data_IF_794226689037
#
_entry.id   IF_794226689037
#
_cell.length_a   1.000
_cell.length_b   1.000
_cell.length_c   1.000
_cell.angle_alpha   90.00
_cell.angle_beta   90.00
_cell.angle_gamma   90.00
#
_symmetry.space_group_name_H-M   'P 1'
#
loop_
_entity.id
_entity.type
_entity.pdbx_description
1 polymer ?
#
# COMPACT_ATOMS: atom_id res chain seq x y z
N UNK A 1 -3.06 14.39 -9.13
CA UNK A 1 -1.14 14.99 -9.36
C UNK A 1 -1.03 14.04 -8.75
N UNK A 2 0.31 13.73 -9.32
CA UNK A 2 1.51 12.25 -8.97
C UNK A 2 2.16 12.85 -7.48
N UNK A 3 2.33 11.93 -6.65
CA UNK A 3 3.25 12.55 -5.62
C UNK A 3 4.13 11.09 -5.90
N UNK A 4 5.45 11.57 -5.59
CA UNK A 4 6.41 10.54 -5.13
C UNK A 4 7.03 10.50 -3.59
N UNK A 5 7.98 9.54 -3.62
CA UNK A 5 8.91 9.30 -1.84
C UNK A 5 9.18 10.47 -0.88
N UNK A 6 8.93 11.94 -1.57
CA UNK A 6 9.43 12.54 -0.81
C UNK A 6 8.51 13.30 -0.34
N UNK A 7 6.94 13.76 -0.93
CA UNK A 7 5.85 14.16 -0.59
C UNK A 7 4.44 13.38 0.15
N UNK A 8 4.82 11.81 -0.20
CA UNK A 8 3.72 10.94 -0.13
C UNK A 8 3.64 10.51 1.20
N UNK A 9 4.73 10.85 2.42
CA UNK A 9 4.78 10.82 3.50
C UNK A 9 3.76 12.04 4.02
N UNK A 10 2.38 11.98 4.19
CA UNK A 10 1.66 13.16 5.52
C UNK A 10 1.53 12.47 7.00
N UNK A 11 1.98 13.24 7.48
CA UNK A 11 1.95 13.59 9.27
C UNK A 11 0.25 14.30 8.63
N UNK A 12 -0.75 13.83 9.35
CA UNK A 12 -2.19 14.59 9.22
C UNK A 12 -3.09 15.65 9.21
N UNK A 13 -1.34 16.70 8.79
CA UNK A 13 -1.84 18.31 9.44
C UNK A 13 -1.56 18.86 8.25
N UNK A 14 -2.49 18.81 7.11
CA UNK A 14 -2.65 20.06 5.54
C UNK A 14 -3.86 19.97 5.17
N UNK A 15 -4.37 20.46 5.29
CA UNK A 15 -5.60 21.26 5.28
C UNK A 15 -6.42 19.91 4.22
N UNK A 16 -7.82 19.22 4.72
CA UNK A 16 -9.10 19.35 4.05
C UNK A 16 -8.80 18.31 3.11
N UNK A 17 -7.90 17.51 2.95
CA UNK A 17 -7.93 16.29 2.18
C UNK A 17 -9.17 15.04 3.20
N UNK A 18 -10.28 14.77 2.39
CA UNK A 18 -10.99 13.54 2.45
C UNK A 18 -10.08 12.42 1.64
N UNK A 19 -9.45 11.47 2.78
CA UNK A 19 -9.20 10.56 2.69
C UNK A 19 -10.45 9.40 2.96
N UNK A 20 -10.64 8.97 1.33
CA UNK A 20 -11.34 7.39 1.24
C UNK A 20 -10.65 6.91 1.77
N UNK A 21 -10.22 6.35 3.01
CA UNK A 21 -10.15 5.14 3.55
C UNK A 21 -11.33 4.75 3.67
N UNK A 22 -12.10 3.35 2.80
CA UNK A 22 -12.61 2.34 3.45
C UNK A 22 -12.53 1.49 4.67
N UNK A 23 -11.56 1.47 5.08
CA UNK A 23 -11.13 0.58 6.27
C UNK A 23 -9.65 0.70 6.88
N UNK A 24 -8.96 1.78 7.60
CA UNK A 24 -7.48 1.91 8.15
C UNK A 24 -6.55 2.83 7.82
N UNK A 25 -6.56 3.83 8.60
CA UNK A 25 -5.40 4.60 8.42
C UNK A 25 -3.95 4.08 7.50
N UNK A 26 -3.69 4.80 6.17
CA UNK A 26 -2.77 4.31 5.05
C UNK A 26 -1.99 5.91 4.91
N UNK A 27 -0.74 5.52 5.59
CA UNK A 27 0.39 6.76 5.41
C UNK A 27 0.89 6.83 4.59
N UNK A 28 0.34 6.85 3.61
CA UNK A 28 0.76 7.57 2.21
C UNK A 28 -0.03 7.79 1.18
N UNK A 29 0.30 8.68 0.76
CA UNK A 29 -1.02 9.44 -0.90
C UNK A 29 0.16 9.35 -1.86
N UNK A 30 -0.14 9.02 -2.73
CA UNK A 30 0.63 9.27 -4.38
C UNK A 30 -0.42 9.81 -5.44
N UNK A 31 -1.70 10.10 -4.50
CA UNK A 31 -2.54 11.06 -5.57
C UNK A 31 -3.47 11.26 -5.48
N UNK A 32 -3.67 12.50 -5.38
CA UNK A 32 -4.73 13.36 -5.35
C UNK A 32 -5.57 13.63 -6.62
N UNK A 33 -6.57 13.94 -6.51
CA UNK A 33 -8.26 13.80 -7.19
C UNK A 33 -8.66 15.12 -6.56
N UNK A 34 -9.18 16.35 -7.78
CA UNK A 34 -10.14 17.56 -7.48
C UNK A 34 -11.33 16.96 -7.99
N UNK A 35 -11.95 16.81 -6.56
CA UNK A 35 -13.74 16.30 -6.68
C UNK A 35 -14.71 17.49 -7.14
N UNK A 36 -15.50 17.49 -7.96
CA UNK A 36 -16.27 18.69 -8.41
C UNK A 36 -17.14 18.88 -7.24
N UNK A 37 -16.94 18.87 -5.96
CA UNK A 37 -17.12 19.15 -4.69
C UNK A 37 -16.39 20.07 -3.94
N UNK A 38 -15.35 20.62 -4.25
CA UNK A 38 -14.05 21.36 -4.48
C UNK A 38 -13.51 20.74 -3.71
N UNK A 39 -13.66 19.46 -2.91
CA UNK A 39 -12.97 18.92 -1.91
C UNK A 39 -11.85 18.48 -2.49
N UNK A 40 -10.38 17.82 -1.87
CA UNK A 40 -8.91 17.14 -2.56
C UNK A 40 -9.44 15.86 -1.87
N UNK A 41 -9.13 14.87 -2.71
CA UNK A 41 -9.28 13.36 -2.31
C UNK A 41 -7.66 12.80 -2.50
N UNK A 42 -7.60 12.04 -1.40
CA UNK A 42 -6.36 11.44 -1.17
C UNK A 42 -6.68 9.76 -1.49
N UNK A 43 -5.51 9.72 -2.46
CA UNK A 43 -5.34 7.83 -2.93
C UNK A 43 -4.01 7.17 -2.57
N UNK A 44 -4.07 6.11 -2.69
CA UNK A 44 -2.86 5.92 -3.04
C UNK A 44 -2.92 4.64 -4.02
N UNK A 45 -2.48 4.36 -5.25
CA UNK A 45 -2.24 3.59 -6.61
C UNK A 45 -1.52 2.91 -6.30
N UNK A 46 -0.24 2.93 -5.63
CA UNK A 46 1.22 2.33 -6.06
C UNK A 46 0.76 0.80 -5.33
N UNK A 47 0.11 0.65 -4.05
CA UNK A 47 -0.10 -0.78 -4.35
C UNK A 47 -0.60 -1.79 -5.35
N UNK A 48 -1.61 -1.04 -5.51
CA UNK A 48 -2.22 -2.05 -6.97
C UNK A 48 -1.15 -2.24 -8.14
N UNK A 49 -0.61 -1.27 -8.33
CA UNK A 49 0.71 -1.52 -9.80
C UNK A 49 1.80 -2.64 -9.04
N UNK A 50 2.30 -2.47 -7.94
CA UNK A 50 3.24 -3.50 -7.32
C UNK A 50 2.93 -4.66 -7.35
N UNK A 51 1.17 -5.12 -6.70
CA UNK A 51 0.85 -6.43 -6.62
C UNK A 51 0.66 -6.54 -7.45
N UNK A 52 0.38 -6.16 -8.75
CA UNK A 52 -0.30 -6.67 -10.02
C UNK A 52 0.88 -6.98 -11.13
N UNK A 53 1.96 -6.05 -10.88
CA UNK A 53 3.45 -6.44 -11.52
C UNK A 53 3.82 -7.73 -11.31
N UNK A 54 3.85 -7.80 -9.77
CA UNK A 54 4.31 -9.14 -9.06
C UNK A 54 3.63 -10.00 -9.59
N UNK A 55 2.18 -10.22 -9.38
CA UNK A 55 1.02 -11.06 -9.79
C UNK A 55 1.06 -11.97 -11.45
N UNK A 56 1.53 -10.92 -11.95
CA UNK A 56 1.80 -10.65 -13.71
C UNK A 56 3.07 -11.71 -13.75
N UNK A 57 4.43 -10.96 -13.19
CA UNK A 57 5.21 -11.72 -12.85
C UNK A 57 5.62 -13.34 -12.53
N UNK A 58 4.65 -13.61 -11.43
CA UNK A 58 4.54 -15.34 -11.16
C UNK A 58 3.90 -15.85 -12.15
N UNK A 59 2.59 -15.47 -12.91
CA UNK A 59 1.64 -15.95 -13.69
C UNK A 59 2.59 -16.92 -14.67
N UNK A 60 3.73 -16.14 -15.66
CA UNK A 60 4.69 -16.43 -16.34
C UNK A 60 5.43 -17.58 -15.88
N UNK A 61 5.76 -18.03 -14.82
CA UNK A 61 6.30 -19.00 -14.14
C UNK A 61 5.80 -20.55 -13.74
N UNK A 62 4.25 -20.28 -12.74
CA UNK A 62 3.37 -21.12 -13.02
C UNK A 62 1.87 -20.85 -12.84
N UNK A 63 1.00 -21.42 -13.78
CA UNK A 63 -0.70 -21.20 -13.43
C UNK A 63 -1.34 -20.97 -12.06
N UNK A 64 -1.67 -20.52 -11.38
CA UNK A 64 -2.22 -20.71 -10.00
C UNK A 64 -3.76 -21.22 -10.47
N UNK A 65 -4.01 -22.24 -10.44
CA UNK A 65 -4.81 -23.46 -10.42
C UNK A 65 -6.00 -22.85 -9.74
N UNK A 66 -5.97 -22.23 -8.45
CA UNK A 66 -7.16 -21.80 -7.10
C UNK A 66 -6.84 -20.54 -6.69
N UNK A 67 -6.86 -19.30 -7.12
CA UNK A 67 -6.72 -17.90 -6.00
C UNK A 67 -5.35 -17.23 -6.33
N UNK A 68 -4.95 -16.24 -5.99
CA UNK A 68 -3.89 -14.95 -6.30
C UNK A 68 -2.54 -16.02 -6.22
N UNK A 69 -1.38 -15.26 -7.70
CA UNK A 69 -0.32 -16.04 -7.71
C UNK A 69 0.73 -16.41 -5.97
N UNK A 70 0.03 -15.04 -5.73
CA UNK A 70 0.80 -14.93 -3.64
C UNK A 70 0.34 -15.79 -2.99
N UNK A 71 -0.58 -16.69 -3.45
CA UNK A 71 -0.86 -17.23 -2.05
C UNK A 71 0.14 -19.18 -2.09
N UNK A 72 0.82 -19.10 -0.73
CA UNK A 72 1.14 -19.73 -0.28
C UNK A 72 2.54 -19.37 0.04
N UNK A 73 2.87 -18.08 -0.93
CA UNK A 73 4.16 -17.89 -0.84
C UNK A 73 4.54 -17.12 0.34
N UNK A 74 5.82 -16.32 0.60
CA UNK A 74 6.31 -15.31 1.69
C UNK A 74 6.40 -14.16 0.87
N UNK A 75 6.16 -13.42 1.64
CA UNK A 75 6.09 -12.27 0.75
C UNK A 75 7.10 -11.20 1.41
N UNK A 76 8.16 -10.40 1.34
CA UNK A 76 9.07 -9.80 2.16
C UNK A 76 9.23 -8.33 1.02
N UNK A 77 8.30 -7.85 1.96
CA UNK A 77 8.67 -5.93 1.99
C UNK A 77 10.20 -5.47 2.62
N UNK A 78 10.82 -4.76 1.45
CA UNK A 78 12.16 -4.29 1.96
C UNK A 78 11.97 -2.99 1.94
N UNK A 79 11.74 -2.00 3.23
CA UNK A 79 12.08 -0.87 3.30
C UNK A 79 10.08 -0.48 4.22
N UNK A 80 10.20 0.25 5.23
CA UNK A 80 8.59 0.49 6.30
C UNK A 80 8.60 2.05 5.86
N UNK A 81 8.62 2.52 4.81
CA UNK A 81 8.05 4.03 4.34
C UNK A 81 6.43 3.50 4.06
N UNK A 82 6.41 4.50 4.02
CA UNK A 82 4.20 4.76 3.38
C UNK A 82 3.96 3.86 2.04
N UNK A 83 4.61 3.90 1.10
CA UNK A 83 4.98 2.57 0.10
C UNK A 83 4.65 1.25 0.24
N UNK A 84 5.93 0.98 1.31
CA UNK A 84 6.27 -0.64 1.63
C UNK A 84 4.88 -0.71 2.32
N UNK A 85 4.80 -0.10 3.82
CA UNK A 85 3.43 -0.54 4.48
C UNK A 85 2.11 -0.89 3.73
N UNK A 86 1.89 0.15 2.39
CA UNK A 86 0.54 0.34 1.67
C UNK A 86 0.67 -1.14 0.98
N UNK A 87 1.99 -1.95 0.34
CA UNK A 87 1.81 -2.84 -0.11
C UNK A 87 1.70 -3.61 0.40
N UNK A 88 2.82 -4.03 1.65
CA UNK A 88 2.67 -4.73 3.11
C UNK A 88 1.41 -4.81 3.71
N UNK A 89 0.28 -4.19 3.58
CA UNK A 89 -0.85 -4.22 4.20
C UNK A 89 -2.05 -4.83 3.25
N UNK A 90 -1.46 -4.75 1.63
CA UNK A 90 -2.94 -5.17 1.06
C UNK A 90 -2.37 -6.74 0.43
N UNK A 91 -0.89 -6.72 0.88
CA UNK A 91 -0.26 -8.58 0.52
C UNK A 91 -0.74 -9.48 1.93
N UNK A 92 -0.97 -8.65 2.62
CA UNK A 92 -0.99 -9.71 4.35
C UNK A 92 -2.76 -10.63 3.97
N UNK A 93 -3.67 -10.09 3.18
CA UNK A 93 -4.65 -10.69 2.80
C UNK A 93 -4.34 -12.02 2.00
N UNK A 94 -3.68 -11.98 1.35
CA UNK A 94 -2.87 -13.65 0.55
C UNK A 94 -2.01 -14.34 0.59
N UNK A 95 -1.10 -13.46 1.69
CA UNK A 95 0.37 -14.01 2.26
C UNK A 95 1.02 -14.08 2.91
N UNK A 96 1.54 -14.69 3.77
CA UNK A 96 2.35 -14.60 4.66
C UNK A 96 3.35 -12.86 4.33
N UNK A 97 3.20 -11.64 5.16
CA UNK A 97 4.14 -10.65 5.09
C UNK A 97 5.49 -10.61 6.10
N UNK A 98 6.44 -10.25 5.94
CA UNK A 98 7.92 -10.48 6.56
C UNK A 98 7.93 -8.54 6.13
N UNK A 99 8.14 -7.87 6.82
CA UNK A 99 9.07 -6.54 6.59
C UNK A 99 10.46 -6.44 7.08
N UNK A 100 11.15 -6.04 5.96
CA UNK A 100 12.75 -5.62 6.84
C UNK A 100 12.79 -4.32 6.65
N UNK A 101 13.50 -3.34 7.48
CA UNK A 101 14.27 -1.80 7.49
C UNK A 101 15.47 -2.03 8.18
N UNK A 102 16.63 -1.31 8.14
CA UNK A 102 17.49 -0.60 8.78
C UNK A 102 17.54 -0.63 9.91
N UNK A 103 16.38 -0.74 10.53
CA UNK A 103 16.38 -0.67 12.25
C UNK A 103 15.17 -1.33 12.61
N UNK A 104 15.38 -2.24 13.79
CA UNK A 104 14.52 -2.75 14.58
C UNK A 104 13.57 -2.11 15.82
N UNK A 105 11.94 -1.44 15.05
CA UNK A 105 11.80 -0.52 15.62
C UNK A 105 10.67 -0.90 15.56
N UNK A 106 9.45 -1.16 16.98
CA UNK A 106 8.25 -1.52 16.39
C UNK A 106 7.58 -1.00 15.43
N UNK A 107 6.85 -1.73 14.42
CA UNK A 107 6.14 -0.92 13.53
C UNK A 107 4.33 -1.48 13.68
N UNK A 108 3.74 -0.75 14.23
CA UNK A 108 2.76 -0.86 14.64
C UNK A 108 1.53 -0.75 13.31
N UNK A 109 1.08 -1.94 12.55
CA UNK A 109 -0.30 -2.13 12.11
C UNK A 109 -1.12 -1.57 12.69
N UNK A 110 -1.59 -0.20 13.28
CA UNK A 110 -2.62 -0.03 13.91
C UNK A 110 -4.35 -0.37 12.61
N UNK A 111 -4.62 -1.78 13.27
CA UNK A 111 -5.86 -1.93 12.75
C UNK A 111 -7.17 -1.25 13.16
N UNK A 112 -7.37 -0.19 12.52
CA UNK A 112 -8.44 0.86 12.93
C UNK A 112 -9.26 0.30 12.12
N UNK A 113 -10.54 -0.10 13.27
CA UNK A 113 -11.55 -0.86 13.11
C UNK A 113 -12.61 0.47 12.30
#
# INVERSE_FOLDING_TARGET
>A
MSITNRIKCCNGSFLELIFDIKRGNREAINCIIKRPDEKLFGCNTDYIGAISAIEEGLQGSQPSIYGSPLAGKLFVVIGASGAGKAIAYVAKENTRVVIAKRTYVSTSFRNSV
#
